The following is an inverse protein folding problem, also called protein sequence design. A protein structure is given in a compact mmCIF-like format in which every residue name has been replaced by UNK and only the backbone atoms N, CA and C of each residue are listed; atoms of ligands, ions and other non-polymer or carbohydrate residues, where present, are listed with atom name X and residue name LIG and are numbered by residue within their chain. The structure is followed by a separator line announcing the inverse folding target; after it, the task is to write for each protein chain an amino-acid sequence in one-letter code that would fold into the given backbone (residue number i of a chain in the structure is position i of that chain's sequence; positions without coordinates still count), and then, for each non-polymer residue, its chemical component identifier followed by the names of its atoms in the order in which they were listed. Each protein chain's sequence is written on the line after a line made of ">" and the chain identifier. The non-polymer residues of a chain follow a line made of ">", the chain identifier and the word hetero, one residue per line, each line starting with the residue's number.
data_IF_241864563920
#
_entry.id   IF_241864563920
#
_cell.length_a   1.000
_cell.length_b   1.000
_cell.length_c   1.000
_cell.angle_alpha   90.00
_cell.angle_beta   90.00
_cell.angle_gamma   90.00
#
_symmetry.space_group_name_H-M   'P 1'
#
loop_
_entity.id
_entity.type
_entity.pdbx_description
1 polymer ?
#
# COMPACT_ATOMS: atom_id res chain seq x y z
N UNK A 1 -17.68 -11.53 -22.34
CA UNK A 1 -18.22 -11.26 -21.08
C UNK A 1 -19.05 -9.78 -21.63
N UNK A 2 -20.22 -9.61 -21.04
CA UNK A 2 -20.24 -7.71 -21.20
C UNK A 2 -19.43 -7.07 -20.07
N UNK A 3 -19.21 -5.98 -20.27
CA UNK A 3 -18.78 -5.46 -19.37
C UNK A 3 -18.89 -4.86 -18.01
N UNK A 4 -20.52 -5.08 -17.90
CA UNK A 4 -21.31 -5.09 -16.35
C UNK A 4 -20.71 -6.38 -15.85
N UNK A 5 -21.41 -7.59 -16.40
CA UNK A 5 -20.57 -9.16 -15.81
C UNK A 5 -19.67 -8.77 -15.59
N UNK A 6 -18.70 -8.23 -16.33
CA UNK A 6 -17.34 -7.98 -16.31
C UNK A 6 -16.49 -7.89 -14.80
N UNK A 7 -17.40 -6.07 -14.93
CA UNK A 7 -16.78 -5.23 -13.68
C UNK A 7 -17.62 -6.21 -11.96
N UNK A 8 -18.49 -6.39 -11.78
CA UNK A 8 -19.63 -7.30 -11.31
C UNK A 8 -18.66 -8.35 -10.48
N UNK A 9 -18.31 -9.38 -11.63
CA UNK A 9 -16.98 -10.08 -10.87
C UNK A 9 -15.76 -9.64 -10.22
N UNK A 10 -15.36 -8.51 -11.03
CA UNK A 10 -14.49 -8.17 -10.31
C UNK A 10 -13.83 -7.77 -9.05
N UNK A 11 -15.39 -7.25 -8.98
CA UNK A 11 -15.60 -6.89 -7.29
C UNK A 11 -15.24 -7.94 -5.94
N UNK A 12 -15.06 -9.39 -6.26
CA UNK A 12 -14.51 -10.57 -5.81
C UNK A 12 -13.21 -10.96 -5.91
N UNK A 13 -12.18 -11.01 -4.96
CA UNK A 13 -11.03 -11.51 -4.98
C UNK A 13 -11.15 -12.39 -5.89
N UNK A 14 -11.28 -13.50 -5.85
CA UNK A 14 -11.10 -14.81 -6.51
C UNK A 14 -11.51 -14.43 -8.10
N UNK A 15 -12.18 -13.89 -8.71
CA UNK A 15 -12.44 -13.36 -9.96
C UNK A 15 -11.47 -12.32 -10.11
N UNK A 16 -10.77 -11.90 -9.35
CA UNK A 16 -9.25 -10.67 -10.15
C UNK A 16 -8.32 -11.64 -9.82
N UNK A 17 -8.08 -12.52 -9.07
CA UNK A 17 -7.33 -13.77 -8.81
C UNK A 17 -7.49 -14.70 -10.17
N UNK A 18 -8.33 -15.33 -10.73
CA UNK A 18 -8.24 -15.83 -11.85
C UNK A 18 -8.21 -15.03 -13.17
N UNK A 19 -8.65 -13.91 -12.95
CA UNK A 19 -8.51 -13.51 -14.58
C UNK A 19 -7.65 -12.88 -14.83
N UNK A 20 -6.55 -12.24 -13.62
CA UNK A 20 -5.28 -11.37 -13.56
C UNK A 20 -6.15 -10.22 -14.04
N UNK A 21 -7.27 -9.43 -13.89
CA UNK A 21 -7.86 -8.14 -13.72
C UNK A 21 -7.90 -7.72 -12.93
N UNK A 22 -7.87 -6.11 -12.73
CA UNK A 22 -8.58 -5.01 -11.57
C UNK A 22 -9.59 -4.20 -12.51
N UNK A 23 -10.25 -3.25 -11.78
CA UNK A 23 -10.89 -2.28 -12.07
C UNK A 23 -10.79 -1.04 -11.21
N UNK A 24 -10.71 0.20 -11.85
CA UNK A 24 -10.16 1.40 -11.11
C UNK A 24 -11.33 2.12 -11.16
N UNK A 25 -12.12 3.28 -10.54
CA UNK A 25 -13.16 3.91 -10.51
C UNK A 25 -13.00 5.63 -9.93
N UNK A 26 -13.35 6.08 -11.26
CA UNK A 26 -13.50 7.20 -11.57
C UNK A 26 -11.73 7.96 -12.26
N UNK A 27 -12.69 9.47 -12.87
CA UNK A 27 -11.98 10.04 -13.67
C UNK A 27 -10.20 9.90 -13.30
N UNK A 28 -9.73 10.68 -12.22
CA UNK A 28 -8.17 11.00 -11.69
C UNK A 28 -8.03 9.88 -11.32
N UNK A 29 -8.42 8.95 -11.05
CA UNK A 29 -8.11 7.14 -11.01
C UNK A 29 -7.47 7.02 -12.10
N UNK A 30 -8.37 6.82 -13.22
CA UNK A 30 -8.37 6.47 -14.29
C UNK A 30 -7.25 7.29 -15.10
N UNK A 31 -6.80 8.36 -14.92
CA UNK A 31 -6.18 9.22 -15.38
C UNK A 31 -5.15 9.26 -15.02
N UNK A 32 -4.37 8.67 -13.36
CA UNK A 32 -3.35 8.42 -13.43
C UNK A 32 -2.77 6.67 -13.64
N UNK A 33 -3.77 6.27 -14.61
CA UNK A 33 -2.84 4.75 -14.87
C UNK A 33 -1.80 4.82 -16.06
N UNK A 34 -0.69 3.83 -15.71
CA UNK A 34 0.70 4.24 -16.88
C UNK A 34 0.37 3.23 -17.91
N UNK A 35 -0.89 2.25 -17.93
CA UNK A 35 -1.46 1.23 -19.05
C UNK A 35 -2.91 1.53 -19.71
N UNK A 36 -2.93 1.06 -20.82
CA UNK A 36 -4.01 0.90 -21.10
C UNK A 36 -5.01 0.27 -20.74
N UNK A 37 -6.23 0.40 -20.55
CA UNK A 37 -7.50 -0.40 -20.32
C UNK A 37 -7.77 -1.39 -21.09
N UNK A 38 -7.99 -2.59 -20.93
CA UNK A 38 -8.88 -3.80 -21.20
C UNK A 38 -10.29 -3.18 -22.02
N UNK A 39 -10.95 -2.26 -20.88
CA UNK A 39 -12.41 -2.29 -21.39
C UNK A 39 -12.76 -1.05 -20.47
N UNK A 40 -13.57 0.07 -21.29
CA UNK A 40 -13.82 0.84 -20.55
C UNK A 40 -15.17 1.60 -20.41
N UNK A 41 -15.33 1.51 -19.62
CA UNK A 41 -16.83 1.29 -19.12
C UNK A 41 -17.42 3.14 -18.83
N UNK A 42 -18.75 3.83 -19.61
CA UNK A 42 -18.75 4.70 -19.27
C UNK A 42 -20.71 5.27 -19.47
N UNK A 43 -21.07 3.93 -19.89
CA UNK A 43 -22.41 4.01 -20.13
C UNK A 43 -23.16 3.99 -17.94
N UNK A 44 -23.98 5.70 -18.30
CA UNK A 44 -24.43 5.52 -16.68
C UNK A 44 -25.05 4.83 -16.18
N UNK A 45 -26.03 3.80 -16.87
CA UNK A 45 -26.74 2.96 -16.17
C UNK A 45 -25.55 1.80 -15.95
N UNK A 46 -24.88 1.13 -16.44
CA UNK A 46 -23.86 0.42 -16.31
C UNK A 46 -23.03 1.05 -14.71
N UNK A 47 -22.81 2.20 -15.13
CA UNK A 47 -22.03 2.61 -13.74
C UNK A 47 -22.66 2.99 -12.62
N UNK A 48 -23.73 3.58 -12.57
CA UNK A 48 -24.78 3.28 -11.23
C UNK A 48 -25.33 1.74 -11.03
N UNK A 49 -24.60 0.82 -11.34
CA UNK A 49 -25.36 -1.01 -11.34
C UNK A 49 -24.00 -1.03 -10.67
N UNK A 50 -22.87 -1.24 -11.19
CA UNK A 50 -21.56 -1.72 -10.36
C UNK A 50 -20.50 -0.95 -9.40
N UNK A 51 -20.87 0.55 -9.42
CA UNK A 51 -19.81 1.09 -8.62
C UNK A 51 -20.33 0.96 -6.80
N UNK A 52 -19.29 0.93 -6.43
CA UNK A 52 -18.87 1.12 -4.95
C UNK A 52 -19.03 2.84 -3.92
N UNK A 53 -18.74 3.06 -5.06
CA UNK A 53 -19.06 5.24 -4.33
C UNK A 53 -20.12 5.20 -4.00
N UNK A 54 -19.98 6.32 -3.10
CA UNK A 54 -21.21 6.84 -2.62
C UNK A 54 -21.87 7.76 -4.11
N UNK A 55 -21.09 8.32 -4.70
CA UNK A 55 -21.65 8.72 -6.06
C UNK A 55 -21.41 8.02 -7.25
N UNK A 56 -21.99 7.43 -8.41
CA UNK A 56 -21.81 6.85 -9.47
C UNK A 56 -20.53 7.78 -9.71
N UNK A 57 -19.17 6.76 -10.01
CA UNK A 57 -17.97 7.57 -11.45
C UNK A 57 -18.91 8.23 -12.53
N UNK A 58 -18.09 8.53 -13.52
CA UNK A 58 -18.47 9.01 -14.80
C UNK A 58 -17.97 7.90 -15.43
N UNK A 59 -16.39 7.12 -15.28
CA UNK A 59 -15.69 6.35 -15.93
C UNK A 59 -15.46 5.01 -14.84
N UNK A 60 -15.43 3.71 -15.24
CA UNK A 60 -14.74 2.60 -14.86
C UNK A 60 -13.75 2.19 -15.99
N UNK A 61 -12.75 1.79 -15.43
CA UNK A 61 -11.76 1.28 -16.29
C UNK A 61 -11.10 0.06 -15.89
N UNK A 62 -10.67 -1.43 -16.79
CA UNK A 62 -10.66 -2.64 -16.11
C UNK A 62 -8.92 -2.78 -16.98
N UNK A 63 -8.30 -3.31 -15.92
CA UNK A 63 -6.62 -3.10 -16.33
C UNK A 63 -6.34 -4.82 -15.87
N UNK A 64 -5.57 -4.92 -16.79
CA UNK A 64 -4.42 -6.26 -16.32
C UNK A 64 -3.74 -6.04 -14.94
N UNK A 65 -3.49 -6.83 -13.76
CA UNK A 65 -2.55 -6.82 -12.69
C UNK A 65 -1.18 -6.71 -13.57
N UNK A 66 -0.64 -7.41 -14.43
CA UNK A 66 0.60 -7.40 -15.15
C UNK A 66 0.95 -6.35 -15.47
N UNK A 67 0.20 -5.15 -15.89
CA UNK A 67 0.44 -3.86 -15.90
C UNK A 67 0.64 -3.18 -14.98
N UNK A 68 0.60 -3.81 -13.51
CA UNK A 68 1.22 -2.64 -12.39
C UNK A 68 3.08 -2.63 -12.55
N UNK A 69 3.05 -2.01 -11.72
CA UNK A 69 4.35 -1.94 -11.69
C UNK A 69 5.65 -3.24 -11.28
N UNK A 70 6.43 -3.55 -11.93
CA UNK A 70 7.44 -5.07 -11.80
C UNK A 70 7.91 -4.66 -10.37
N UNK A 71 8.62 -5.64 -9.46
CA UNK A 71 9.19 -5.21 -8.11
C UNK A 71 10.51 -4.85 -8.56
N UNK A 72 10.84 -3.94 -7.69
CA UNK A 72 11.56 -2.75 -8.03
C UNK A 72 12.51 -2.60 -6.50
N UNK A 73 13.81 -3.12 -6.08
CA UNK A 73 14.49 -2.44 -4.60
C UNK A 73 14.52 -1.46 -4.74
N UNK A 74 14.11 -0.70 -3.82
CA UNK A 74 14.03 0.99 -3.25
C UNK A 74 14.96 0.99 -1.87
N UNK A 75 15.39 1.73 -1.68
CA UNK A 75 16.08 2.33 -0.16
C UNK A 75 14.93 2.03 0.87
N UNK A 76 13.62 2.18 0.36
CA UNK A 76 12.86 1.60 1.71
C UNK A 76 11.63 0.99 1.59
N UNK A 77 11.40 0.04 2.03
CA UNK A 77 10.62 -1.22 1.94
C UNK A 77 9.11 -0.71 3.01
N UNK A 78 7.93 -0.81 2.75
CA UNK A 78 7.41 -1.23 3.55
C UNK A 78 6.68 -2.23 3.52
N UNK A 79 6.98 -3.38 4.33
CA UNK A 79 7.05 -4.98 4.58
C UNK A 79 5.46 -4.90 5.46
N UNK A 80 4.62 -5.51 5.23
CA UNK A 80 3.35 -5.37 5.75
C UNK A 80 2.47 -7.02 5.83
N UNK A 81 2.60 -7.01 6.74
CA UNK A 81 1.77 -8.89 7.73
C UNK A 81 0.60 -8.64 8.13
N UNK A 82 -0.10 -9.44 7.30
CA UNK A 82 -1.61 -9.76 7.33
C UNK A 82 -2.53 -8.27 7.84
N UNK A 83 -2.07 -7.31 7.21
CA UNK A 83 -3.07 -6.14 7.27
C UNK A 83 -3.93 -6.08 6.23
N UNK A 84 -5.09 -6.45 7.28
CA UNK A 84 -6.62 -6.76 7.02
C UNK A 84 -7.81 -5.72 6.05
N UNK A 85 -7.49 -4.91 6.64
CA UNK A 85 -8.17 -3.62 6.20
C UNK A 85 -7.60 -2.53 5.00
N UNK A 86 -8.43 -3.01 3.68
CA UNK A 86 -7.76 -2.28 2.09
C UNK A 86 -7.68 -0.83 2.57
N UNK A 87 -8.14 -0.06 3.48
CA UNK A 87 -8.00 1.11 3.82
C UNK A 87 -6.95 1.61 3.64
N UNK A 88 -6.08 0.75 5.11
CA UNK A 88 -4.61 0.68 5.76
C UNK A 88 -3.68 0.08 4.42
N UNK A 89 -4.06 -0.92 4.01
CA UNK A 89 -3.21 -0.97 2.99
C UNK A 89 -2.78 -0.32 1.62
N UNK A 90 -4.27 0.38 1.12
CA UNK A 90 -3.88 1.35 0.06
C UNK A 90 -3.18 2.49 0.55
N UNK A 91 -3.69 3.14 1.93
CA UNK A 91 -2.67 4.34 2.76
C UNK A 91 -1.56 4.11 2.59
N UNK A 92 -0.74 2.90 2.99
CA UNK A 92 0.24 2.50 2.82
C UNK A 92 1.23 2.58 1.39
N UNK A 93 0.49 1.94 0.66
CA UNK A 93 1.01 1.89 -0.52
C UNK A 93 0.87 3.78 -1.30
N UNK A 94 0.19 4.14 -1.03
CA UNK A 94 0.00 6.01 -1.10
C UNK A 94 1.15 6.37 -0.63
N UNK A 95 1.54 5.88 0.59
CA UNK A 95 2.87 6.72 1.63
C UNK A 95 4.10 6.18 0.94
N UNK A 96 4.04 5.27 0.32
CA UNK A 96 5.15 4.65 -0.11
C UNK A 96 5.72 5.55 -1.40
N UNK A 97 4.60 5.22 -2.31
CA UNK A 97 4.48 6.44 -3.41
C UNK A 97 5.28 8.00 -3.18
N UNK A 98 4.75 8.86 -1.79
CA UNK A 98 5.58 9.58 -1.81
C UNK A 98 6.54 9.90 -1.07
N UNK A 99 7.46 8.63 -0.66
CA UNK A 99 8.22 8.53 0.08
C UNK A 99 9.53 7.85 -0.93
N UNK A 100 9.16 7.64 -2.15
CA UNK A 100 9.71 6.77 -3.35
C UNK A 100 10.17 5.70 -2.70
N UNK A 101 9.51 4.49 -1.32
CA UNK A 101 9.39 3.20 -1.27
C UNK A 101 8.95 2.54 -1.95
N UNK A 102 8.72 0.91 -2.02
CA UNK A 102 8.74 0.09 -2.10
C UNK A 102 7.31 -0.75 -0.76
N UNK A 103 6.39 -1.42 -1.30
CA UNK A 103 5.67 -2.18 -0.87
C UNK A 103 5.58 -3.80 -0.69
N UNK A 104 6.12 -4.70 0.50
CA UNK A 104 5.79 -6.12 0.46
C UNK A 104 4.66 -6.60 1.01
N UNK A 105 4.12 -7.64 0.55
CA UNK A 105 2.47 -7.70 1.23
C UNK A 105 3.21 -9.27 1.68
N UNK A 106 2.27 -9.77 2.79
CA UNK A 106 2.55 -11.00 3.76
C UNK A 106 1.60 -11.43 2.97
N UNK A 107 1.29 -13.78 2.67
CA UNK A 107 -0.18 -13.60 2.62
C UNK A 107 -1.25 -13.35 3.64
N UNK A 108 -2.02 -13.43 3.81
CA UNK A 108 -3.38 -12.64 4.58
C UNK A 108 -3.50 -10.75 4.57
N UNK A 109 -2.99 -10.26 3.69
CA UNK A 109 -3.04 -8.67 3.35
C UNK A 109 -4.01 -9.05 2.76
N UNK A 110 -5.04 -7.53 2.48
CA UNK A 110 -6.15 -7.18 1.99
C UNK A 110 -5.54 -7.36 0.76
N UNK A 111 -5.99 -7.58 0.14
CA UNK A 111 -5.83 -7.60 -1.71
C UNK A 111 -5.64 -5.89 -2.21
N UNK A 112 -4.44 -5.41 -2.61
CA UNK A 112 -3.72 -4.00 -3.29
C UNK A 112 -4.99 -3.44 -4.30
N UNK A 113 -5.40 -4.70 -5.02
CA UNK A 113 -6.17 -4.06 -6.10
C UNK A 113 -7.68 -4.51 -5.82
N UNK A 114 -8.06 -4.64 -4.60
CA UNK A 114 -9.97 -4.31 -4.27
C UNK A 114 -10.13 -2.84 -4.96
N UNK A 115 -11.19 -3.13 -4.62
CA UNK A 115 -11.72 -1.42 -4.99
C UNK A 115 -11.86 -0.76 -3.69
N UNK A 116 -11.98 -0.71 -2.43
CA UNK A 116 -11.41 0.07 -1.64
C UNK A 116 -10.39 0.33 -0.98
N UNK A 117 -8.95 -0.55 -1.65
CA UNK A 117 -7.48 -0.57 -1.49
C UNK A 117 -7.32 0.71 -2.89
N UNK A 118 -7.71 0.23 -3.91
CA UNK A 118 -7.55 1.23 -5.02
C UNK A 118 -7.68 2.86 -4.83
N UNK A 119 -9.10 2.93 -4.00
CA UNK A 119 -9.50 4.35 -3.62
C UNK A 119 -8.36 4.73 -2.90
N UNK A 120 -7.86 4.03 -1.69
CA UNK A 120 -7.07 4.80 -0.96
C UNK A 120 -5.48 5.03 -1.70
N UNK A 121 -5.70 4.47 -2.49
CA UNK A 121 -4.13 4.54 -3.01
C UNK A 121 -3.94 5.69 -3.76
N UNK A 122 -5.53 6.53 -3.80
CA UNK A 122 -5.35 7.32 -5.40
C UNK A 122 -4.50 7.57 -6.17
N UNK A 123 -3.74 6.37 -6.90
CA UNK A 123 -3.13 5.96 -8.37
C UNK A 123 -1.97 5.80 -8.12
N UNK A 124 -1.51 5.98 -6.42
CA UNK A 124 -0.44 5.48 -6.21
C UNK A 124 -0.16 4.02 -6.90
N UNK A 125 -0.94 3.48 -6.95
CA UNK A 125 -0.71 2.10 -7.23
C UNK A 125 -0.04 1.60 -8.48
N UNK A 126 0.27 2.47 -9.49
CA UNK A 126 0.74 2.92 -10.23
C UNK A 126 1.78 3.12 -10.39
N UNK A 127 3.09 3.54 -9.43
CA UNK A 127 3.90 3.90 -9.36
C UNK A 127 4.93 3.06 -8.04
N UNK A 128 4.11 2.44 -7.27
CA UNK A 128 5.10 1.75 -6.60
C UNK A 128 5.22 0.29 -6.63
N UNK A 129 6.35 -0.52 -6.53
CA UNK A 129 6.60 -1.55 -6.84
C UNK A 129 6.14 -3.05 -5.78
N UNK A 130 5.04 -3.51 -5.86
CA UNK A 130 4.63 -4.48 -5.03
C UNK A 130 5.33 -5.65 -4.81
N UNK A 131 5.81 -6.16 -4.03
CA UNK A 131 6.22 -7.89 -3.75
C UNK A 131 5.24 -8.51 -3.15
N UNK A 132 4.80 -9.83 -3.59
CA UNK A 132 3.92 -10.90 -3.22
C UNK A 132 4.69 -11.62 -1.73
N UNK A 133 6.21 -11.41 -1.70
CA UNK A 133 6.63 -12.89 -0.53
C UNK A 133 7.52 -11.31 0.39
N UNK A 134 6.84 -11.05 1.27
CA UNK A 134 7.38 -10.10 2.21
C UNK A 134 8.80 -10.64 2.91
N UNK A 135 9.07 -11.30 3.39
CA UNK A 135 10.23 -12.11 3.72
C UNK A 135 11.30 -12.09 3.06
N UNK A 136 11.49 -11.78 1.45
CA UNK A 136 12.42 -11.87 0.90
C UNK A 136 13.07 -10.30 0.46
N UNK A 137 12.05 -9.03 1.77
CA UNK A 137 13.12 -7.36 1.42
C UNK A 137 14.21 -7.65 2.06
N UNK A 138 15.00 -6.73 0.99
CA UNK A 138 16.39 -6.62 1.36
C UNK A 138 16.66 -5.51 2.46
N UNK A 139 17.82 -5.24 3.49
CA UNK A 139 18.20 -4.22 4.24
C UNK A 139 17.71 -4.78 5.46
N UNK A 140 18.13 -3.54 6.54
CA UNK A 140 17.63 -3.38 8.18
C UNK A 140 16.60 -3.92 8.32
N UNK A 141 16.12 -5.02 8.78
CA UNK A 141 14.41 -5.33 9.32
C UNK A 141 14.29 -4.50 10.33
N UNK A 142 13.58 -3.52 10.11
CA UNK A 142 12.99 -2.67 11.67
C UNK A 142 11.73 -3.05 11.96
N UNK A 143 11.35 -4.49 12.65
CA UNK A 143 10.01 -3.88 13.46
C UNK A 143 9.29 -3.02 14.08
N UNK A 144 8.34 -2.40 14.01
CA UNK A 144 7.68 -1.28 14.43
C UNK A 144 6.56 -2.01 15.34
N UNK A 145 6.97 -1.56 16.83
CA UNK A 145 6.20 -2.22 17.75
C UNK A 145 5.84 -1.17 18.40
N UNK A 146 4.25 -1.49 19.42
CA UNK A 146 3.54 -0.52 20.13
C UNK A 146 4.06 -0.65 21.78
N UNK A 147 4.90 -1.67 21.87
CA UNK A 147 5.45 -1.77 23.26
C UNK A 147 6.71 -2.32 22.97
N UNK A 148 7.59 -1.89 24.04
CA UNK A 148 9.19 -2.53 24.15
C UNK A 148 10.00 -1.57 22.90
N UNK A 149 11.59 -1.94 22.65
CA UNK A 149 11.87 -1.66 21.70
C UNK A 149 12.64 -0.31 21.38
N UNK A 150 13.16 0.11 21.33
CA UNK A 150 14.23 1.13 20.96
C UNK A 150 13.29 2.25 20.20
N UNK A 151 13.59 3.61 20.61
CA UNK A 151 13.10 4.90 20.13
C UNK A 151 13.62 5.04 18.21
N UNK A 152 12.56 4.60 17.49
CA UNK A 152 12.55 5.05 15.99
C UNK A 152 13.56 6.10 15.85
N UNK A 153 13.45 6.92 16.51
CA UNK A 153 14.95 7.95 16.33
C UNK A 153 16.05 7.88 16.62
N UNK A 154 16.63 7.08 17.20
CA UNK A 154 17.35 6.46 17.63
C UNK A 154 18.42 5.26 17.02
N UNK A 155 17.53 4.16 16.54
CA UNK A 155 18.04 3.31 15.79
C UNK A 155 18.82 3.90 14.68
N UNK A 156 19.95 2.33 14.51
CA UNK A 156 20.36 2.58 13.37
C UNK A 156 20.19 2.46 11.88
N UNK A 157 19.68 3.23 11.24
CA UNK A 157 19.30 2.21 9.76
C UNK A 157 19.66 2.28 8.65
N UNK A 158 20.57 0.97 7.93
CA UNK A 158 21.41 1.08 7.09
C UNK A 158 20.83 1.98 5.66
N UNK A 159 21.92 1.77 4.77
CA UNK A 159 21.07 2.29 3.59
C UNK A 159 19.99 1.86 3.06
N UNK A 160 19.96 0.27 3.50
CA UNK A 160 18.26 -0.22 2.92
C UNK A 160 17.87 -0.40 4.23
N UNK A 161 16.19 -0.21 4.25
CA UNK A 161 15.81 -0.39 5.25
C UNK A 161 14.21 -0.97 4.88
N UNK A 162 13.61 -2.10 5.59
CA UNK A 162 12.29 -2.71 5.73
C UNK A 162 12.08 -2.43 7.08
N UNK A 163 11.29 -1.62 6.83
CA UNK A 163 10.21 -1.61 8.22
C UNK A 163 8.80 -2.36 7.89
N UNK A 164 8.82 -3.14 9.17
CA UNK A 164 8.06 -3.93 9.58
C UNK A 164 6.80 -3.95 10.04
N UNK A 165 5.68 -4.04 9.49
CA UNK A 165 4.13 -3.54 10.18
C UNK A 165 3.46 -4.82 10.44
N UNK A 166 3.00 -5.32 11.74
CA UNK A 166 2.07 -5.93 12.10
C UNK A 166 0.85 -6.12 11.91
N UNK A 167 0.00 -7.13 11.63
CA UNK A 167 -1.47 -6.86 12.05
C UNK A 167 -2.66 -6.19 12.61
N UNK A 168 -3.13 -5.56 12.94
CA UNK A 168 -4.01 -4.06 13.69
C UNK A 168 -4.09 -4.59 15.03
N UNK A 169 -4.06 -6.24 15.56
CA UNK A 169 -4.29 -6.93 16.32
C UNK A 169 -3.40 -7.39 17.25
N UNK A 170 -2.66 -8.40 16.59
CA UNK A 170 -1.74 -9.46 16.70
C UNK A 170 -0.45 -8.60 16.72
N UNK A 171 -0.18 -7.64 15.93
CA UNK A 171 1.15 -7.44 15.98
C UNK A 171 1.63 -8.38 14.89
N UNK A 172 3.26 -8.31 14.87
CA UNK A 172 4.13 -9.47 14.27
C UNK A 172 4.41 -10.39 15.11
N UNK A 173 4.31 -11.81 14.60
CA UNK A 173 4.88 -12.53 15.23
C UNK A 173 6.17 -12.63 15.89
N UNK A 174 6.14 -13.52 17.13
CA UNK A 174 7.68 -12.81 17.28
C UNK A 174 8.95 -14.02 16.99
N UNK A 175 8.30 -14.95 16.01
CA UNK A 175 9.59 -15.44 15.19
C UNK A 175 9.35 -14.76 13.68
N UNK A 176 9.08 -13.24 13.45
CA UNK A 176 9.32 -13.07 12.59
C UNK A 176 10.90 -12.70 12.46
N UNK A 177 11.94 -13.14 11.38
CA UNK A 177 13.32 -12.41 11.20
C UNK A 177 13.18 -10.72 11.61
N UNK A 178 14.09 -10.14 12.15
CA UNK A 178 14.31 -8.77 12.20
C UNK A 178 15.59 -8.38 13.07
N UNK A 179 16.10 -7.32 12.74
CA UNK A 179 17.19 -6.85 13.38
C UNK A 179 16.85 -5.99 14.20
N UNK A 180 15.93 -4.72 14.83
CA UNK A 180 15.50 -4.32 15.79
C UNK A 180 14.03 -4.17 16.22
N UNK A 181 13.49 -4.18 17.59
CA UNK A 181 12.26 -3.76 17.55
C UNK A 181 12.52 -2.08 17.76
N UNK A 182 11.65 -1.23 17.03
CA UNK A 182 11.57 0.22 17.37
C UNK A 182 9.94 0.62 17.40
N UNK A 183 9.65 1.56 18.24
CA UNK A 183 8.58 2.57 18.64
C UNK A 183 8.73 3.73 18.46
N UNK A 184 7.83 4.08 18.21
CA UNK A 184 7.04 5.77 17.96
C UNK A 184 6.80 5.79 19.60
N UNK A 185 7.32 6.93 19.73
CA UNK A 185 7.25 7.52 21.35
C UNK A 185 5.84 8.08 21.14
N UNK A 186 4.99 7.45 21.69
CA UNK A 186 3.71 8.70 21.75
C UNK A 186 2.93 8.77 22.95
N UNK A 187 2.14 9.76 23.28
CA UNK A 187 1.50 10.07 24.67
C UNK A 187 -0.25 9.97 24.50
N UNK A 188 -0.77 8.92 25.48
CA UNK A 188 -2.17 9.04 25.78
C UNK A 188 -2.97 7.85 24.58
N UNK A 189 -2.59 7.05 23.94
CA UNK A 189 -2.68 5.88 23.08
C UNK A 189 -1.71 4.84 23.35
N UNK A 190 -2.83 3.41 23.39
CA UNK A 190 -1.79 2.63 23.31
C UNK A 190 -0.82 2.05 22.21
N UNK A 191 -1.22 2.67 21.23
CA UNK A 191 -1.18 2.62 19.51
C UNK A 191 -1.31 3.02 19.05
N UNK A 192 -0.99 3.29 17.47
CA UNK A 192 -1.19 4.47 16.55
C UNK A 192 -1.68 3.14 15.68
N UNK A 193 -3.02 3.73 14.59
CA UNK A 193 -2.80 3.05 13.28
C UNK A 193 -1.56 2.55 12.64
N UNK A 194 -1.60 1.21 11.52
CA UNK A 194 -0.43 0.96 11.13
C UNK A 194 -0.58 1.59 9.95
N UNK A 195 -1.51 2.08 9.25
CA UNK A 195 -0.90 3.38 8.28
C UNK A 195 -0.24 4.12 8.19
N UNK A 196 -0.50 4.84 9.63
CA UNK A 196 0.53 6.10 10.32
C UNK A 196 1.59 6.10 10.74
N UNK A 197 1.64 4.59 11.89
CA UNK A 197 2.98 4.38 11.65
C UNK A 197 4.03 4.39 10.39
N UNK A 198 3.42 3.30 9.67
CA UNK A 198 4.19 3.30 8.62
C UNK A 198 4.69 4.74 7.77
N UNK A 199 4.03 5.96 7.78
CA UNK A 199 4.01 6.89 7.66
C UNK A 199 4.94 7.65 8.31
N UNK A 200 5.16 7.42 9.72
CA UNK A 200 6.21 8.33 10.66
C UNK A 200 7.35 7.80 10.49
N UNK A 201 7.52 6.11 9.75
CA UNK A 201 8.71 6.02 9.80
C UNK A 201 9.34 6.05 8.72
N UNK A 202 8.53 6.55 7.62
CA UNK A 202 9.55 6.78 6.36
C UNK A 202 9.90 8.11 6.21
N UNK A 203 8.80 9.19 7.04
CA UNK A 203 9.32 10.05 7.42
C UNK A 203 10.22 10.87 8.09
N UNK A 204 10.95 9.38 9.00
CA UNK A 204 11.74 9.65 9.99
C UNK A 204 13.14 9.41 9.41
N UNK A 205 12.69 8.31 8.27
CA UNK A 205 14.12 7.89 7.17
C UNK A 205 14.23 9.49 6.19
N UNK A 206 13.41 10.05 6.05
CA UNK A 206 13.53 10.81 4.77
C UNK A 206 14.48 12.20 5.57
N UNK A 207 14.00 12.38 6.84
CA UNK A 207 14.55 13.64 7.84
C UNK A 207 16.12 13.18 7.67
N UNK A 208 16.25 11.57 7.41
CA UNK A 208 17.84 11.82 8.38
C UNK A 208 18.57 11.65 6.73
N UNK A 209 17.88 11.06 5.71
CA UNK A 209 18.36 11.20 4.26
C UNK A 209 18.73 12.42 3.32
N UNK A 210 17.79 13.43 3.85
CA UNK A 210 17.72 14.23 3.30
C UNK A 210 18.89 15.91 3.65
N UNK A 211 19.32 16.18 2.79
CA UNK A 211 20.29 16.87 3.26
C UNK A 211 19.47 18.38 3.83
N UNK A 212 19.89 18.66 4.92
CA UNK A 212 19.44 19.87 5.54
C UNK A 212 19.37 20.58 4.59
N UNK A 213 17.99 21.65 4.45
CA UNK A 213 17.41 22.23 3.50
C UNK A 213 18.34 23.57 3.66
N UNK A 214 19.49 25.03 3.20
CA UNK A 214 19.89 25.68 3.92
C UNK A 214 18.96 26.86 3.98
N UNK A 215 19.11 26.73 5.54
CA UNK A 215 18.72 28.13 6.28
C UNK A 215 18.14 29.12 5.03
N UNK A 216 17.36 29.53 4.97
CA UNK A 216 16.71 31.16 4.33
C UNK A 216 16.72 32.14 4.76
N UNK A 217 18.30 32.75 5.01
CA UNK A 217 18.61 34.27 5.48
C UNK A 217 17.81 35.27 5.03
#
# INVERSE_FOLDING_TARGET
>A
MDALNLVRKLHQRRWRDKLGLFFVEGEDAVAAATAEPVELVTDPKVLAEVSTAAHPPRVIAVYRRDSLPAWEERAATLALWQIADPGNVGTLIRTADAFGAAVALSPGCADPTSPKALRATAGSIWRVPLLGTWDAVAGTRVALVAHGGDDLASVELGERVAFLLGAEREGLPADVERDVDARIPIAGAESLNVAAAGAIALYELSRRTMPSSPSRT
#
